data_IF_748700792400
#
_entry.id   IF_748700792400
#
_cell.length_a   1.000
_cell.length_b   1.000
_cell.length_c   1.000
_cell.angle_alpha   90.00
_cell.angle_beta   90.00
_cell.angle_gamma   90.00
#
_symmetry.space_group_name_H-M   'P 1'
#
loop_
_entity.id
_entity.type
_entity.pdbx_description
1 polymer ?
#
# COMPACT_ATOMS: atom_id res chain seq x y z
N UNK A 1 5.26 11.51 19.78
CA UNK A 1 4.32 11.58 21.05
C UNK A 1 3.04 11.65 20.96
N UNK A 2 2.71 10.29 21.67
CA UNK A 2 1.28 9.50 21.83
C UNK A 2 0.49 10.87 22.31
N UNK A 3 -0.71 10.99 21.11
CA UNK A 3 -1.24 12.47 21.34
C UNK A 3 -2.35 12.14 22.44
N UNK A 4 -2.64 11.41 22.66
CA UNK A 4 -4.10 10.51 23.73
C UNK A 4 -4.13 9.03 24.36
N UNK A 5 -3.28 9.74 25.02
CA UNK A 5 -2.50 8.49 26.25
C UNK A 5 -4.38 7.99 26.91
N UNK A 6 -4.75 8.72 28.13
CA UNK A 6 -5.64 7.77 28.56
C UNK A 6 -6.89 8.08 27.72
N UNK A 7 -6.99 9.13 27.18
CA UNK A 7 -8.48 9.35 26.37
C UNK A 7 -8.56 8.38 24.91
N UNK A 8 -7.64 8.21 24.44
CA UNK A 8 -8.09 7.21 23.45
C UNK A 8 -8.65 6.06 23.60
N UNK A 9 -9.73 5.36 22.90
CA UNK A 9 -10.19 4.44 23.06
C UNK A 9 -9.47 3.41 22.36
N UNK A 10 -9.27 2.24 23.83
CA UNK A 10 -8.70 1.22 23.24
C UNK A 10 -8.56 0.56 21.95
N UNK A 11 -7.58 -0.22 21.38
CA UNK A 11 -7.60 -1.15 19.96
C UNK A 11 -8.40 -2.11 20.10
N UNK A 12 -9.44 -2.79 19.78
CA UNK A 12 -9.87 -4.21 19.82
C UNK A 12 -9.26 -4.87 18.72
N UNK A 13 -9.09 -6.11 18.84
CA UNK A 13 -8.93 -7.22 17.85
C UNK A 13 -9.63 -6.68 16.51
N UNK A 14 -10.61 -6.55 16.45
CA UNK A 14 -11.54 -6.36 15.57
C UNK A 14 -11.41 -5.38 14.84
N UNK A 15 -11.09 -4.30 15.26
CA UNK A 15 -10.89 -2.92 14.97
C UNK A 15 -9.13 -3.00 14.36
N UNK A 16 -8.40 -3.71 14.96
CA UNK A 16 -7.05 -3.92 14.28
C UNK A 16 -7.03 -4.62 12.94
N UNK A 17 -7.98 -5.64 13.09
CA UNK A 17 -8.11 -7.02 12.00
C UNK A 17 -8.55 -6.11 11.20
N UNK A 18 -9.69 -5.24 11.01
CA UNK A 18 -10.28 -4.36 9.99
C UNK A 18 -9.29 -3.36 9.27
N UNK A 19 -8.95 -2.63 10.32
CA UNK A 19 -7.47 -1.41 9.53
C UNK A 19 -6.78 -2.80 8.85
N UNK A 20 -5.94 -3.30 9.12
CA UNK A 20 -5.24 -4.97 8.62
C UNK A 20 -5.89 -4.89 6.83
N UNK A 21 -6.92 -5.31 6.82
CA UNK A 21 -7.76 -5.58 5.66
C UNK A 21 -7.83 -4.72 4.70
N UNK A 22 -8.33 -3.25 5.28
CA UNK A 22 -7.99 -1.93 5.27
C UNK A 22 -6.94 -1.97 4.08
N UNK A 23 -5.79 -1.78 4.54
CA UNK A 23 -4.11 -1.79 4.24
C UNK A 23 -3.82 -2.67 3.05
N UNK A 24 -4.24 -3.79 3.28
CA UNK A 24 -3.75 -4.58 2.09
C UNK A 24 -4.73 -4.91 0.78
N UNK A 25 -6.06 -4.09 0.76
CA UNK A 25 -7.25 -4.16 -0.32
C UNK A 25 -6.28 -2.65 -0.84
N UNK A 26 -5.49 -1.54 -0.08
CA UNK A 26 -5.76 -0.07 -0.40
C UNK A 26 -4.23 -0.16 -1.51
N UNK A 27 -3.11 -1.15 -0.60
CA UNK A 27 -2.13 -1.57 -1.19
C UNK A 27 -2.10 -2.42 -2.59
N UNK A 28 -3.00 -3.30 -2.31
CA UNK A 28 -3.39 -4.29 -3.32
C UNK A 28 -3.91 -3.76 -4.30
N UNK A 29 -4.56 -2.59 -4.18
CA UNK A 29 -6.01 -1.55 -5.54
C UNK A 29 -4.33 -1.08 -6.53
N UNK A 30 -3.36 -0.59 -5.60
CA UNK A 30 -2.53 0.41 -6.44
C UNK A 30 -1.34 -0.68 -7.48
N UNK A 31 -1.10 -1.83 -6.60
CA UNK A 31 -0.62 -2.30 -7.28
C UNK A 31 -0.65 -3.11 -8.37
N UNK A 32 -2.32 -3.60 -8.40
CA UNK A 32 -2.36 -4.02 -9.36
C UNK A 32 -3.33 -3.39 -10.38
N UNK A 33 -3.54 -1.86 -10.25
CA UNK A 33 -3.75 -1.05 -11.24
C UNK A 33 -2.34 -0.66 -12.70
N UNK A 34 -1.35 -1.40 -12.39
CA UNK A 34 -0.55 -1.55 -13.17
C UNK A 34 -0.63 -2.37 -13.84
N UNK A 35 -1.10 -3.45 -13.73
CA UNK A 35 -1.50 -4.65 -14.22
C UNK A 35 -2.56 -4.70 -15.43
N UNK A 36 -3.64 -4.06 -15.14
CA UNK A 36 -4.83 -3.75 -15.87
C UNK A 36 -4.74 -2.43 -17.06
N UNK A 37 -3.50 -2.07 -17.38
CA UNK A 37 -3.03 -0.58 -18.42
C UNK A 37 -3.26 0.65 -17.76
N UNK A 38 -3.55 1.20 -15.99
CA UNK A 38 -3.48 2.31 -16.05
C UNK A 38 -2.30 2.16 -16.07
N UNK A 39 -0.84 1.62 -15.68
CA UNK A 39 0.56 2.15 -16.67
C UNK A 39 1.19 0.43 -17.01
N UNK A 40 2.24 0.42 -16.47
CA UNK A 40 3.29 -0.91 -16.28
C UNK A 40 4.44 -0.95 -15.69
N UNK A 41 5.05 -1.96 -15.56
CA UNK A 41 6.40 -2.45 -14.88
C UNK A 41 7.11 -2.34 -16.33
N UNK A 42 8.44 -1.48 -16.10
CA UNK A 42 9.45 -1.32 -17.11
C UNK A 42 10.84 -1.57 -16.09
N UNK A 43 11.48 -2.87 -16.77
CA UNK A 43 12.76 -3.01 -16.61
C UNK A 43 13.80 -1.43 -16.33
N UNK A 44 14.15 -1.28 -15.48
CA UNK A 44 14.74 -0.16 -14.73
C UNK A 44 16.72 -0.14 -15.22
N UNK A 45 16.87 0.73 -16.07
CA UNK A 45 18.34 0.58 -16.49
C UNK A 45 18.91 -0.37 -17.39
N UNK A 46 20.19 -1.12 -16.76
CA UNK A 46 20.97 -2.37 -17.30
C UNK A 46 20.51 -3.24 -17.10
N UNK A 47 18.91 -3.47 -16.79
CA UNK A 47 17.65 -4.42 -16.86
C UNK A 47 17.79 -5.55 -15.76
N UNK A 48 18.26 -5.26 -14.36
CA UNK A 48 18.16 -6.39 -13.46
C UNK A 48 17.32 -6.08 -12.05
N UNK A 49 16.61 -4.82 -12.58
CA UNK A 49 15.11 -5.02 -12.17
C UNK A 49 13.85 -4.53 -12.66
N UNK A 50 12.95 -4.92 -12.29
CA UNK A 50 11.21 -4.09 -12.81
C UNK A 50 11.03 -3.37 -11.67
N UNK A 51 10.74 -2.12 -12.09
CA UNK A 51 9.40 -0.94 -11.33
C UNK A 51 8.75 -0.36 -12.16
N UNK A 52 7.99 0.73 -11.42
CA UNK A 52 6.49 1.15 -12.04
C UNK A 52 7.77 2.32 -12.95
N UNK A 53 6.88 1.99 -14.53
CA UNK A 53 7.57 3.35 -14.98
C UNK A 53 6.87 4.97 -14.96
N UNK A 54 8.02 5.85 -14.57
CA UNK A 54 8.11 7.20 -14.15
C UNK A 54 9.01 8.05 -15.33
N UNK A 55 9.00 7.49 -16.36
CA UNK A 55 9.72 8.44 -17.49
C UNK A 55 8.73 8.31 -18.52
N UNK A 56 7.62 8.27 -18.55
CA UNK A 56 6.57 8.83 -19.30
C UNK A 56 6.20 10.17 -18.98
#
# INVERSE_FOLDING_TARGET
VIVRGMSAETLTSKKAAFKNQMDWVWSGDWAYNQYIGWNRYVPVGNLPSCSIDYLT
#
